data_IF_368147587602
#
_entry.id   IF_368147587602
#
_cell.length_a   1.000
_cell.length_b   1.000
_cell.length_c   1.000
_cell.angle_alpha   90.00
_cell.angle_beta   90.00
_cell.angle_gamma   90.00
#
_symmetry.space_group_name_H-M   'P 1'
#
loop_
_entity.id
_entity.type
_entity.pdbx_description
1 polymer ?
#
# COMPACT_ATOMS: atom_id res chain seq x y z
N UNK A 1 -3.31 -8.00 -0.61
CA UNK A 1 -4.11 -9.01 -0.09
C UNK A 1 -4.39 -8.34 1.12
N UNK A 2 -5.78 -8.36 1.20
CA UNK A 2 -6.62 -8.04 3.00
C UNK A 2 -6.46 -9.33 3.62
N UNK A 3 -6.28 -10.72 2.86
CA UNK A 3 -5.77 -11.86 3.85
C UNK A 3 -4.12 -11.67 4.44
N UNK A 4 -3.44 -10.89 3.50
CA UNK A 4 -1.84 -11.35 3.99
C UNK A 4 -1.51 -9.61 5.22
N UNK A 5 -2.40 -9.25 4.79
CA UNK A 5 -2.61 -7.52 5.34
C UNK A 5 -1.07 -6.60 4.63
N UNK A 6 -1.36 -7.01 3.27
CA UNK A 6 -0.22 -6.57 2.33
C UNK A 6 -1.00 -5.45 1.15
N UNK A 7 -0.19 -4.69 0.62
CA UNK A 7 -0.33 -4.18 -0.59
C UNK A 7 0.75 -4.01 -1.13
N UNK A 8 0.50 -4.21 -2.84
CA UNK A 8 1.27 -3.76 -3.61
C UNK A 8 1.65 -2.48 -4.18
N UNK A 9 2.67 -1.38 -4.60
CA UNK A 9 2.79 -0.42 -4.84
C UNK A 9 4.06 -0.10 -5.43
N UNK A 10 4.00 0.60 -6.73
CA UNK A 10 5.20 1.30 -7.68
C UNK A 10 5.05 2.82 -7.52
N UNK A 11 6.00 2.79 -7.49
CA UNK A 11 6.84 4.68 -7.61
C UNK A 11 7.76 4.80 -7.84
N UNK A 12 8.68 6.64 -7.82
CA UNK A 12 9.83 6.77 -7.63
C UNK A 12 10.08 7.33 -6.75
N UNK A 13 11.30 6.73 -6.19
CA UNK A 13 11.93 7.26 -4.71
C UNK A 13 12.89 8.80 -5.12
N UNK A 14 12.85 9.49 -4.61
CA UNK A 14 13.64 10.57 -4.66
C UNK A 14 14.38 11.37 -3.49
N UNK A 15 15.40 11.63 -3.35
CA UNK A 15 16.11 11.75 -2.26
C UNK A 15 16.85 12.98 -2.43
N UNK A 16 17.42 13.82 -1.22
CA UNK A 16 18.24 15.45 -2.09
C UNK A 16 18.70 15.66 -0.56
N UNK A 17 20.23 15.33 -1.32
CA UNK A 17 21.48 15.95 0.53
C UNK A 17 22.15 17.07 -0.19
N UNK A 18 22.96 17.92 0.79
CA UNK A 18 23.88 18.11 0.50
C UNK A 18 25.42 17.56 1.31
N UNK A 19 26.38 17.60 -0.08
CA UNK A 19 28.16 16.81 0.55
C UNK A 19 28.76 17.55 -0.04
N UNK A 20 29.22 19.08 0.80
CA UNK A 20 30.51 19.79 0.54
C UNK A 20 31.59 18.93 0.00
N UNK A 21 32.09 17.50 0.15
CA UNK A 21 33.05 17.19 0.31
C UNK A 21 33.00 16.78 -1.36
N UNK A 22 31.77 16.36 -2.08
CA UNK A 22 31.27 16.04 -3.54
C UNK A 22 31.44 17.19 -4.60
N UNK A 23 31.28 18.67 -3.54
CA UNK A 23 31.69 19.75 -4.79
C UNK A 23 32.70 19.93 -5.64
N UNK A 24 32.60 20.35 -7.05
CA UNK A 24 33.72 20.21 -8.21
C UNK A 24 33.44 21.52 -8.56
N UNK A 25 34.87 21.65 -9.24
CA UNK A 25 34.92 23.12 -10.41
C UNK A 25 34.57 22.46 -12.22
N UNK A 26 33.55 23.39 -12.64
CA UNK A 26 32.79 22.62 -14.06
C UNK A 26 34.02 23.12 -14.83
N UNK A 27 34.78 24.38 -14.48
CA UNK A 27 36.26 24.51 -15.43
C UNK A 27 36.88 23.66 -15.49
N UNK A 28 37.29 22.69 -14.04
CA UNK A 28 38.33 21.59 -14.22
C UNK A 28 37.74 20.00 -15.13
N UNK A 29 36.56 20.15 -14.51
CA UNK A 29 36.25 18.54 -14.92
C UNK A 29 35.52 19.07 -16.15
N UNK A 30 34.72 20.03 -16.98
CA UNK A 30 34.64 19.73 -18.10
C UNK A 30 33.00 19.30 -18.24
N UNK A 31 32.61 19.30 -16.90
CA UNK A 31 30.97 19.19 -16.92
C UNK A 31 30.36 19.98 -16.20
N UNK A 32 28.47 20.57 -16.06
CA UNK A 32 27.58 21.32 -15.69
C UNK A 32 27.42 20.70 -14.29
N UNK A 33 27.37 19.10 -14.52
CA UNK A 33 26.55 18.60 -13.85
C UNK A 33 26.91 16.75 -13.57
N UNK A 34 27.19 16.55 -12.76
CA UNK A 34 28.00 14.94 -12.42
C UNK A 34 26.74 13.74 -12.81
N UNK A 35 26.98 12.71 -13.28
CA UNK A 35 25.59 12.07 -13.75
C UNK A 35 26.26 10.65 -13.19
N UNK A 36 25.84 9.33 -12.51
CA UNK A 36 25.83 8.33 -12.00
C UNK A 36 24.51 7.57 -12.44
N UNK A 37 24.62 6.63 -13.70
CA UNK A 37 23.27 6.08 -14.32
C UNK A 37 23.12 4.62 -13.62
N UNK A 38 22.28 3.73 -13.28
CA UNK A 38 22.31 2.64 -13.41
C UNK A 38 22.99 1.92 -12.41
N UNK A 39 23.41 0.32 -12.07
CA UNK A 39 23.74 -0.29 -10.79
C UNK A 39 25.12 -0.37 -10.80
N UNK A 40 25.66 -0.26 -12.04
CA UNK A 40 27.02 -0.38 -12.19
C UNK A 40 27.81 0.94 -11.69
N UNK A 41 27.74 2.50 -12.86
CA UNK A 41 27.93 3.72 -12.09
C UNK A 41 27.89 3.63 -10.59
N UNK A 42 26.67 4.21 -10.01
CA UNK A 42 26.25 3.99 -8.79
C UNK A 42 27.34 3.07 -7.95
N UNK A 43 27.40 1.84 -7.75
CA UNK A 43 28.03 0.72 -6.86
C UNK A 43 29.58 0.50 -7.27
N UNK A 44 30.21 0.77 -8.47
CA UNK A 44 31.57 0.31 -8.73
C UNK A 44 32.00 2.15 -8.60
N UNK A 45 31.82 2.94 -9.39
CA UNK A 45 32.15 3.91 -10.15
C UNK A 45 31.98 5.36 -8.46
N UNK A 46 30.62 5.61 -8.35
CA UNK A 46 30.31 6.39 -7.23
C UNK A 46 31.12 5.85 -5.85
N UNK A 47 31.66 7.03 -4.87
CA UNK A 47 32.54 6.39 -3.94
C UNK A 47 32.23 7.57 -2.65
N UNK A 48 31.03 8.49 -2.99
CA UNK A 48 30.47 9.61 -2.21
C UNK A 48 30.01 8.54 -0.59
N UNK A 49 29.32 9.26 -0.03
CA UNK A 49 28.45 8.80 0.46
C UNK A 49 26.80 9.30 0.55
N UNK A 50 25.79 7.99 0.46
CA UNK A 50 24.48 7.72 0.18
C UNK A 50 23.73 7.63 0.90
N UNK A 51 22.53 7.80 1.52
CA UNK A 51 21.63 7.37 2.57
C UNK A 51 20.68 6.34 1.86
N UNK A 52 21.60 5.09 2.84
CA UNK A 52 20.94 3.57 2.15
C UNK A 52 19.44 3.27 2.65
N UNK A 53 18.05 3.71 1.90
CA UNK A 53 16.74 3.72 2.44
C UNK A 53 16.52 2.63 2.37
N UNK A 54 15.46 2.15 2.88
CA UNK A 54 15.32 0.83 3.55
C UNK A 54 13.76 1.06 3.16
N UNK A 55 12.52 -0.32 2.87
CA UNK A 55 10.88 0.04 3.37
C UNK A 55 11.06 -1.21 4.87
N UNK A 56 10.83 -0.53 5.83
CA UNK A 56 10.59 -0.83 7.16
C UNK A 56 9.66 -1.81 7.28
N UNK A 57 8.46 -1.48 6.56
CA UNK A 57 7.11 -2.70 6.49
C UNK A 57 7.43 -3.26 5.50
N UNK A 58 8.08 -3.90 4.74
CA UNK A 58 8.24 -5.05 3.85
C UNK A 58 8.04 -6.14 3.85
N UNK A 59 7.45 -7.02 3.10
CA UNK A 59 6.13 -8.17 3.59
C UNK A 59 6.58 -8.84 1.63
N UNK A 60 7.88 -8.39 1.10
CA UNK A 60 7.85 -10.00 0.37
C UNK A 60 8.25 -9.83 -1.00
N UNK A 61 9.00 -8.64 -1.11
CA UNK A 61 9.75 -7.63 -2.40
C UNK A 61 9.73 -6.56 -2.54
N UNK A 62 10.85 -6.24 -2.87
CA UNK A 62 11.60 -4.81 -3.06
C UNK A 62 12.44 -4.77 -3.86
N UNK A 63 11.49 -4.09 -5.08
CA UNK A 63 12.89 -4.59 -6.68
C UNK A 63 13.20 -2.74 -7.23
N UNK A 64 14.22 -2.86 -7.46
CA UNK A 64 14.35 -0.99 -7.51
C UNK A 64 15.56 -1.37 -8.67
N UNK A 65 15.12 -0.30 -9.37
CA UNK A 65 15.24 -0.33 -10.81
C UNK A 65 15.67 1.13 -11.68
N UNK A 66 16.19 1.98 -12.48
CA UNK A 66 16.71 3.08 -13.09
C UNK A 66 17.43 3.83 -11.80
N UNK A 67 18.17 3.88 -11.16
CA UNK A 67 18.67 4.56 -10.57
C UNK A 67 19.64 5.59 -11.47
N UNK A 68 19.60 6.54 -10.94
CA UNK A 68 20.28 7.74 -11.17
C UNK A 68 20.44 9.12 -9.95
N UNK A 69 22.27 8.97 -9.81
CA UNK A 69 22.32 9.98 -9.24
C UNK A 69 22.88 11.35 -9.31
N UNK A 70 22.43 12.26 -9.58
CA UNK A 70 22.85 13.71 -9.92
C UNK A 70 23.72 14.71 -9.30
N UNK A 71 25.17 15.29 -9.46
CA UNK A 71 25.46 15.93 -8.46
C UNK A 71 25.76 17.43 -9.33
N UNK A 72 26.02 18.34 -8.29
CA UNK A 72 26.21 19.61 -9.04
C UNK A 72 26.84 20.42 -8.55
N UNK A 73 27.85 21.30 -9.16
CA UNK A 73 29.27 21.71 -8.46
C UNK A 73 29.24 22.16 -7.05
N UNK A 74 28.24 22.72 -6.49
CA UNK A 74 27.69 22.52 -5.31
C UNK A 74 27.83 22.05 -4.27
N UNK A 75 27.81 20.82 -4.50
CA UNK A 75 27.96 19.36 -3.75
C UNK A 75 26.37 18.87 -3.39
N UNK A 76 25.70 19.70 -4.25
CA UNK A 76 24.07 19.30 -3.78
C UNK A 76 23.89 17.74 -4.46
N UNK A 77 23.03 16.17 -4.15
CA UNK A 77 23.02 15.15 -4.67
C UNK A 77 21.65 15.15 -4.92
N UNK A 78 20.92 14.73 -6.06
CA UNK A 78 19.84 14.23 -6.23
C UNK A 78 19.87 12.85 -6.71
N UNK A 79 19.38 11.92 -6.00
CA UNK A 79 18.90 10.73 -6.01
C UNK A 79 17.82 10.36 -6.72
N UNK A 80 17.72 9.40 -7.55
CA UNK A 80 16.20 8.95 -7.78
C UNK A 80 16.18 7.12 -8.47
N UNK A 81 15.01 6.67 -7.73
CA UNK A 81 15.04 5.88 -8.11
C UNK A 81 13.69 4.84 -8.54
N UNK A 82 13.45 4.25 -9.19
CA UNK A 82 12.37 3.16 -9.35
C UNK A 82 12.33 2.17 -8.59
N UNK A 83 11.27 2.18 -7.67
CA UNK A 83 10.59 1.25 -6.49
C UNK A 83 9.02 0.60 -7.03
N UNK A 84 9.52 -1.14 -6.95
CA UNK A 84 8.23 -1.96 -6.90
C UNK A 84 8.26 -2.53 -5.56
N UNK A 85 7.31 -2.44 -4.81
CA UNK A 85 7.61 -3.44 -3.15
C UNK A 85 6.07 -3.68 -2.62
N UNK A 86 6.34 -4.74 -1.82
CA UNK A 86 4.95 -5.08 -1.02
C UNK A 86 5.01 -4.71 0.30
N UNK A 87 4.41 -3.71 0.74
CA UNK A 87 4.46 -3.98 2.43
C UNK A 87 2.97 -4.23 3.29
N UNK A 88 3.46 -4.24 4.23
CA UNK A 88 2.99 -4.47 5.10
C UNK A 88 1.58 -3.54 5.82
N UNK A 89 0.49 -3.59 5.84
CA UNK A 89 -0.59 -2.51 6.16
C UNK A 89 -1.49 -3.38 7.42
N UNK A 90 -1.72 -2.76 7.94
CA UNK A 90 -3.06 -3.85 8.76
C UNK A 90 -4.25 -3.07 8.63
N UNK A 91 -5.37 -3.65 8.06
CA UNK A 91 -6.59 -3.27 7.87
C UNK A 91 -7.41 -3.60 8.87
N UNK A 92 -8.29 -2.94 8.66
CA UNK A 92 -9.87 -2.71 9.73
C UNK A 92 -10.95 -2.85 8.89
N UNK A 93 -10.97 -4.20 9.01
CA UNK A 93 -12.67 -4.44 8.49
C UNK A 93 -13.41 -4.45 9.21
N UNK A 94 -13.61 -4.34 10.43
CA UNK A 94 -14.68 -3.97 11.46
C UNK A 94 -15.97 -3.08 10.59
N UNK A 95 -16.16 -2.35 9.68
CA UNK A 95 -16.84 -1.95 8.93
C UNK A 95 -17.26 -2.52 7.52
N UNK A 96 -16.61 -3.88 7.05
CA UNK A 96 -16.61 -4.43 5.90
C UNK A 96 -18.70 -4.66 5.68
N UNK A 97 -18.71 -3.97 4.67
CA UNK A 97 -17.77 -3.25 3.00
C UNK A 97 -17.65 -2.04 3.29
N UNK A 98 -18.14 -1.12 4.26
CA UNK A 98 -18.18 0.12 4.03
C UNK A 98 -17.06 0.75 4.57
N UNK A 99 -15.66 -0.04 4.82
CA UNK A 99 -14.67 0.22 5.44
C UNK A 99 -13.65 1.48 4.56
N UNK A 100 -13.00 2.47 5.63
CA UNK A 100 -11.44 2.62 5.26
C UNK A 100 -10.32 2.48 5.29
N UNK A 101 -9.23 2.03 4.66
CA UNK A 101 -8.02 1.78 4.66
C UNK A 101 -7.13 2.91 4.64
N UNK A 102 -5.90 2.79 5.93
CA UNK A 102 -4.99 3.59 5.57
C UNK A 102 -3.55 2.83 4.87
N UNK A 103 -3.55 2.52 3.73
CA UNK A 103 -2.15 2.16 3.36
C UNK A 103 -0.96 2.86 3.86
N UNK A 104 0.32 2.23 4.14
CA UNK A 104 1.41 3.38 4.95
C UNK A 104 2.62 2.27 4.21
N UNK A 105 3.32 3.35 3.23
CA UNK A 105 4.64 2.64 3.51
C UNK A 105 5.67 3.27 4.47
N UNK A 106 6.84 2.30 4.79
CA UNK A 106 7.48 3.27 6.11
C UNK A 106 8.78 3.02 5.31
N UNK A 107 10.02 4.35 5.38
CA UNK A 107 10.86 4.46 4.49
C UNK A 107 12.14 4.83 5.87
N UNK A 108 12.96 3.93 5.90
CA UNK A 108 14.14 4.35 6.81
C UNK A 108 15.71 4.56 6.63
N UNK A 109 16.09 4.88 7.37
CA UNK A 109 18.22 5.24 6.69
C UNK A 109 18.26 3.67 7.72
N UNK A 110 18.97 3.46 7.31
CA UNK A 110 19.69 2.17 7.66
C UNK A 110 21.11 2.75 7.81
N UNK A 111 21.17 1.94 9.89
CA UNK A 111 22.34 2.26 10.42
C UNK A 111 22.18 3.76 11.16
N UNK A 112 21.56 4.46 10.70
CA UNK A 112 21.74 5.77 11.60
C UNK A 112 20.71 6.57 12.68
N UNK A 113 21.02 7.04 13.57
CA UNK A 113 19.39 7.93 14.18
C UNK A 113 19.25 9.17 13.99
N UNK A 114 18.26 9.40 14.52
CA UNK A 114 17.77 11.04 14.23
C UNK A 114 18.07 12.16 14.34
N UNK A 115 19.48 12.06 15.59
CA UNK A 115 20.49 13.12 16.07
C UNK A 115 21.82 12.77 14.64
N UNK A 116 21.46 12.13 14.22
CA UNK A 116 22.70 11.56 13.21
C UNK A 116 21.93 11.85 11.55
N UNK A 117 20.95 11.23 11.19
CA UNK A 117 20.21 11.64 9.81
C UNK A 117 18.99 11.93 10.43
N UNK A 118 18.57 13.50 9.80
CA UNK A 118 17.04 13.54 9.60
C UNK A 118 16.74 13.46 8.21
N UNK A 119 15.58 12.74 8.09
CA UNK A 119 14.61 12.60 6.84
C UNK A 119 13.74 14.04 6.68
N UNK A 120 13.71 14.90 6.06
CA UNK A 120 12.32 15.85 5.84
C UNK A 120 11.32 15.55 4.40
N UNK A 121 10.37 16.27 4.59
CA UNK A 121 9.35 15.70 3.38
C UNK A 121 9.52 16.60 2.39
N UNK A 122 9.61 16.67 0.92
CA UNK A 122 9.79 17.51 0.19
C UNK A 122 8.47 17.70 -0.34
N UNK A 123 7.52 18.65 -0.25
CA UNK A 123 6.00 18.73 -0.41
C UNK A 123 6.05 19.31 -2.00
N UNK A 124 7.07 19.75 -2.32
CA UNK A 124 7.12 19.70 -4.07
C UNK A 124 7.43 18.78 -4.79
N UNK A 125 7.78 17.06 -4.58
CA UNK A 125 7.99 16.11 -5.40
C UNK A 125 7.01 15.04 -4.70
N UNK A 126 6.43 15.29 -3.85
CA UNK A 126 5.45 14.46 -3.07
C UNK A 126 4.06 14.58 -3.28
N UNK A 127 3.82 13.66 -4.62
CA UNK A 127 2.16 13.47 -4.72
C UNK A 127 2.42 12.06 -5.64
N UNK A 128 0.89 11.84 -6.06
CA UNK A 128 0.59 10.86 -6.98
C UNK A 128 0.13 11.28 -8.67
N UNK A 129 1.08 10.85 -9.70
CA UNK A 129 0.83 10.93 -10.80
C UNK A 129 -0.58 10.25 -11.19
N UNK A 130 -1.02 11.31 -11.58
CA UNK A 130 -2.59 11.18 -11.65
C UNK A 130 -2.84 12.02 -13.12
N UNK A 131 -2.19 11.44 -14.08
CA UNK A 131 -2.27 12.12 -15.77
C UNK A 131 -3.26 11.08 -16.69
N UNK A 132 -3.36 11.68 -17.40
CA UNK A 132 -4.50 10.74 -18.42
C UNK A 132 -3.48 9.16 -18.95
N UNK A 133 -2.33 9.06 -18.54
CA UNK A 133 -1.44 7.81 -18.86
C UNK A 133 -1.48 6.87 -18.18
N UNK A 134 -1.46 7.25 -16.93
CA UNK A 134 -1.10 6.83 -15.36
C UNK A 134 -2.08 7.32 -14.54
N UNK A 135 -3.31 6.65 -14.98
CA UNK A 135 -3.82 6.91 -14.03
C UNK A 135 -4.14 5.39 -12.42
N UNK A 136 -4.18 5.98 -11.68
CA UNK A 136 -3.71 5.33 -9.95
C UNK A 136 -5.41 4.59 -10.14
N UNK A 137 -5.43 3.76 -10.21
CA UNK A 137 -6.68 2.89 -10.63
C UNK A 137 -6.71 1.48 -9.89
N UNK A 138 -7.15 1.94 -8.23
CA UNK A 138 -7.06 0.45 -7.47
C UNK A 138 -8.15 -0.26 -7.33
N UNK A 139 -8.84 -0.95 -8.03
CA UNK A 139 -9.92 -1.86 -8.02
C UNK A 139 -10.10 -1.99 -6.55
N UNK A 140 -11.79 -1.92 -6.88
CA UNK A 140 -12.88 -1.91 -5.41
C UNK A 140 -12.29 -0.34 -4.93
N UNK A 141 -11.36 0.27 -4.73
CA UNK A 141 -10.95 1.66 -4.10
C UNK A 141 -11.71 2.72 -4.54
N UNK A 142 -11.76 3.95 -4.29
CA UNK A 142 -11.93 4.93 -4.48
C UNK A 142 -11.52 5.82 -3.39
N UNK A 143 -11.21 7.44 -4.05
CA UNK A 143 -10.89 8.90 -3.70
C UNK A 143 -9.44 8.26 -2.71
N UNK A 144 -8.27 7.93 -3.38
CA UNK A 144 -7.13 7.88 -2.98
C UNK A 144 -6.63 9.20 -2.50
N UNK A 145 -5.93 9.30 -1.35
CA UNK A 145 -5.60 10.70 -0.70
C UNK A 145 -4.26 10.16 -0.41
N UNK A 146 -3.04 10.77 -0.94
CA UNK A 146 -1.60 10.84 -0.52
C UNK A 146 -1.34 11.87 0.47
N UNK A 147 -0.91 11.20 1.51
CA UNK A 147 -0.30 12.01 2.31
C UNK A 147 1.29 11.39 3.00
N UNK A 148 2.27 12.60 3.04
CA UNK A 148 3.25 12.03 3.34
C UNK A 148 4.18 13.16 4.63
N UNK A 149 4.52 12.38 6.08
CA UNK A 149 4.89 12.21 7.43
C UNK A 149 6.37 12.11 7.04
N UNK A 150 6.99 12.81 8.18
CA UNK A 150 8.47 12.56 8.83
C UNK A 150 7.70 11.59 10.34
N UNK A 151 7.79 10.96 10.90
CA UNK A 151 7.79 9.71 12.28
C UNK A 151 9.12 10.06 12.83
N UNK A 152 9.34 9.69 13.80
CA UNK A 152 9.90 9.64 14.76
C UNK A 152 9.42 8.31 15.59
N UNK A 153 10.47 7.35 15.78
CA UNK A 153 10.05 6.18 16.67
C UNK A 153 11.26 5.73 17.46
N UNK A 154 11.16 5.00 18.69
CA UNK A 154 11.94 4.31 19.14
C UNK A 154 11.46 2.90 20.24
N UNK A 155 12.42 2.43 20.86
CA UNK A 155 13.96 2.41 20.55
C UNK A 155 14.38 2.08 19.24
N UNK A 156 15.85 2.81 19.25
CA UNK A 156 16.73 2.31 17.82
C UNK A 156 16.95 0.46 18.34
N UNK A 157 16.93 0.09 17.18
CA UNK A 157 17.22 -1.13 16.60
C UNK A 157 19.06 -1.72 16.89
N UNK A 158 19.94 -0.02 17.01
CA UNK A 158 21.19 -0.33 17.40
C UNK A 158 21.18 -0.74 18.39
N UNK A 159 22.23 -1.48 18.74
CA UNK A 159 22.69 -1.96 20.13
C UNK A 159 23.19 -0.73 20.86
N UNK A 160 23.06 -0.83 21.83
CA UNK A 160 23.42 -0.01 23.00
C UNK A 160 23.16 1.70 23.10
N UNK A 161 22.20 2.07 22.14
CA UNK A 161 21.37 3.16 21.74
C UNK A 161 20.21 3.38 22.64
N UNK A 162 19.71 4.04 22.91
CA UNK A 162 18.25 4.71 23.40
C UNK A 162 17.65 5.53 22.45
N UNK A 163 18.61 5.42 21.19
CA UNK A 163 18.09 6.96 20.30
C UNK A 163 16.69 6.31 19.62
N UNK A 164 16.27 7.62 18.46
CA UNK A 164 15.16 7.67 17.76
C UNK A 164 15.47 7.17 16.42
N UNK A 165 14.56 6.67 15.31
CA UNK A 165 14.78 6.26 13.86
C UNK A 165 13.72 7.16 13.46
N UNK A 166 15.10 8.26 12.49
CA UNK A 166 13.59 8.92 11.32
C UNK A 166 13.01 7.92 10.42
N UNK A 167 11.85 8.09 10.42
CA UNK A 167 11.05 7.46 9.09
C UNK A 167 10.43 8.50 8.00
N UNK A 168 10.36 8.57 6.82
CA UNK A 168 9.26 8.87 5.82
C UNK A 168 8.55 8.25 5.67
N UNK A 169 6.89 8.34 5.89
CA UNK A 169 5.90 7.24 5.78
C UNK A 169 4.80 8.19 5.03
N UNK A 170 4.87 6.96 4.05
CA UNK A 170 4.21 7.43 2.37
C UNK A 170 2.69 7.04 3.27
N UNK A 171 2.07 7.46 3.06
CA UNK A 171 0.23 6.69 3.40
C UNK A 171 -0.84 7.11 2.19
N UNK A 172 -1.50 6.33 1.78
CA UNK A 172 -2.90 6.39 1.01
C UNK A 172 -4.03 6.36 1.31
N UNK A 173 -4.93 7.10 1.93
CA UNK A 173 -6.17 6.80 2.76
C UNK A 173 -7.08 6.50 1.01
N UNK A 174 -8.01 5.14 1.37
CA UNK A 174 -8.46 4.68 0.45
C UNK A 174 -10.05 4.64 1.22
N UNK A 175 -10.97 4.64 0.46
CA UNK A 175 -12.49 4.20 0.84
C UNK A 175 -12.54 2.83 -0.32
N UNK A 176 -13.35 1.96 0.45
CA UNK A 176 -13.65 0.64 -0.75
C UNK A 176 -15.31 1.36 -1.31
N UNK A 177 -15.41 0.87 -2.21
CA UNK A 177 -16.53 0.19 -3.28
C UNK A 177 -17.41 -0.67 -2.76
N UNK A 178 -18.12 -0.27 -1.71
CA UNK A 178 -19.44 -1.60 -1.66
C UNK A 178 -20.11 -2.46 -2.30
N UNK A 179 -20.16 -1.48 -4.00
CA UNK A 179 -21.62 -1.91 -4.68
C UNK A 179 -21.19 -3.15 -5.05
N UNK A 180 -20.10 -3.99 -5.56
CA UNK A 180 -19.63 -5.20 -5.73
C UNK A 180 -19.84 -5.89 -4.79
N UNK A 181 -19.51 -5.74 -3.48
CA UNK A 181 -20.04 -6.68 -2.24
C UNK A 181 -21.56 -6.95 -2.32
N UNK A 182 -21.76 -5.65 -2.25
CA UNK A 182 -23.44 -5.26 -1.91
C UNK A 182 -24.48 -6.30 -2.91
N UNK A 183 -23.73 -6.50 -4.28
CA UNK A 183 -24.49 -7.25 -5.41
C UNK A 183 -24.38 -8.29 -5.05
N UNK A 184 -23.40 -8.78 -5.12
CA UNK A 184 -22.72 -10.26 -4.61
C UNK A 184 -23.59 -11.07 -3.55
N UNK A 185 -23.40 -10.08 -2.44
CA UNK A 185 -24.48 -10.69 -1.12
C UNK A 185 -25.89 -9.96 -1.62
N UNK A 186 -26.29 -8.90 -1.63
CA UNK A 186 -27.55 -8.66 -1.30
C UNK A 186 -28.59 -9.55 -2.57
N UNK A 187 -27.96 -9.07 -3.64
CA UNK A 187 -29.19 -9.81 -5.21
C UNK A 187 -29.42 -11.35 -4.73
N UNK A 188 -28.47 -12.42 -4.37
CA UNK A 188 -28.80 -13.47 -3.73
C UNK A 188 -29.64 -13.69 -2.76
N UNK A 189 -29.15 -13.03 -1.84
CA UNK A 189 -30.36 -13.09 -0.56
C UNK A 189 -32.26 -12.30 -0.80
N UNK A 190 -32.11 -11.34 -1.63
CA UNK A 190 -33.27 -10.73 -1.89
C UNK A 190 -33.61 -11.75 -2.64
N UNK A 191 -33.31 -12.59 -3.79
CA UNK A 191 -33.90 -13.59 -4.35
C UNK A 191 -34.69 -14.86 -3.89
N UNK A 192 -33.76 -15.16 -2.39
CA UNK A 192 -34.21 -15.98 -1.45
C UNK A 192 -35.18 -15.55 -0.64
N UNK A 193 -35.29 -14.34 -0.20
CA UNK A 193 -36.68 -13.61 0.36
C UNK A 193 -37.77 -13.77 -0.44
N UNK A 194 -37.67 -13.57 -1.70
CA UNK A 194 -38.70 -13.27 -2.38
C UNK A 194 -39.26 -15.33 -2.73
N UNK A 195 -38.33 -16.07 -3.24
CA UNK A 195 -38.67 -17.53 -3.40
C UNK A 195 -39.30 -17.90 -1.76
N UNK A 196 -39.20 -17.43 -0.93
CA UNK A 196 -39.37 -17.90 0.52
C UNK A 196 -40.94 -17.43 0.68
N UNK A 197 -41.28 -16.27 0.39
CA UNK A 197 -42.38 -15.64 0.16
C UNK A 197 -43.38 -16.21 -0.74
N UNK A 198 -43.32 -16.76 -1.61
CA UNK A 198 -43.60 -17.57 -2.84
C UNK A 198 -44.66 -18.95 -2.44
N UNK A 199 -43.87 -19.47 -1.25
CA UNK A 199 -44.38 -20.37 -0.63
C UNK A 199 -45.76 -20.24 0.29
N UNK A 200 -46.48 -19.11 0.55
CA UNK A 200 -47.56 -18.30 1.39
C UNK A 200 -48.51 -18.71 0.22
N UNK A 201 -48.40 -18.22 -1.02
CA UNK A 201 -49.67 -18.52 -1.96
C UNK A 201 -49.61 -19.62 -2.96
N UNK A 202 -48.89 -20.95 -2.55
CA UNK A 202 -49.58 -22.30 -2.75
C UNK A 202 -50.39 -22.54 -1.92
N UNK A 203 -50.96 -23.59 -2.86
CA UNK A 203 -52.32 -24.03 -2.38
C UNK A 203 -51.91 -24.89 -1.52
N UNK A 204 -53.31 -24.87 0.14
CA UNK A 204 -53.12 -25.62 1.11
C UNK A 204 -53.11 -27.14 1.07
N UNK A 205 -53.31 -27.46 -0.23
CA UNK A 205 -53.08 -29.11 -0.36
C UNK A 205 -51.92 -29.58 -0.87
N UNK A 206 -50.53 -28.49 -1.05
CA UNK A 206 -49.32 -28.91 -1.94
C UNK A 206 -48.62 -28.87 -0.50
N UNK A 207 -48.99 -29.42 0.56
CA UNK A 207 -47.85 -29.41 1.60
C UNK A 207 -46.09 -30.16 1.12
N UNK A 208 -46.10 -31.45 0.62
CA UNK A 208 -44.79 -31.45 0.05
C UNK A 208 -44.46 -30.89 -0.95
N UNK A 209 -44.76 -29.75 -2.12
CA UNK A 209 -43.99 -28.99 -2.41
C UNK A 209 -43.36 -27.87 -1.91
N UNK A 210 -44.03 -27.11 -0.79
CA UNK A 210 -43.81 -26.19 0.30
C UNK A 210 -42.81 -26.88 0.92
N UNK A 211 -42.50 -28.15 1.65
CA UNK A 211 -41.47 -28.43 2.30
C UNK A 211 -40.15 -28.65 1.01
N UNK A 212 -40.28 -29.03 -0.08
CA UNK A 212 -39.39 -28.78 -1.25
C UNK A 212 -38.79 -28.06 -1.51
N UNK A 213 -39.28 -26.68 -1.36
CA UNK A 213 -38.86 -25.14 -1.60
C UNK A 213 -38.28 -25.11 -0.42
N UNK A 214 -38.83 -24.67 0.91
CA UNK A 214 -38.09 -24.66 2.22
C UNK A 214 -36.69 -25.83 2.24
N UNK A 215 -36.51 -26.41 1.69
CA UNK A 215 -35.31 -27.51 1.67
C UNK A 215 -34.55 -27.07 0.83
N UNK A 216 -34.96 -26.65 -0.38
CA UNK A 216 -34.20 -26.13 -1.41
C UNK A 216 -33.29 -25.02 -1.33
N UNK A 217 -34.27 -24.17 -0.25
CA UNK A 217 -33.67 -22.91 -0.07
C UNK A 217 -32.59 -23.15 1.17
N UNK A 218 -32.87 -23.63 1.80
CA UNK A 218 -31.74 -24.14 3.02
C UNK A 218 -30.54 -24.40 2.72
N UNK A 219 -30.11 -25.34 1.77
CA UNK A 219 -29.59 -26.12 1.12
C UNK A 219 -29.06 -25.33 0.23
N UNK A 220 -29.17 -23.95 -0.90
CA UNK A 220 -29.35 -23.28 -1.31
C UNK A 220 -28.43 -21.93 -0.44
N UNK A 221 -29.09 -21.73 0.57
CA UNK A 221 -28.59 -20.91 1.47
C UNK A 221 -26.85 -21.49 2.15
N UNK A 222 -27.11 -22.76 2.85
CA UNK A 222 -26.16 -23.21 3.15
C UNK A 222 -24.85 -23.47 1.83
N UNK A 223 -25.18 -23.62 0.48
CA UNK A 223 -23.75 -23.56 -0.14
C UNK A 223 -23.58 -22.22 -0.76
N UNK A 224 -24.09 -21.07 -0.52
CA UNK A 224 -23.92 -19.79 -0.58
C UNK A 224 -23.21 -19.27 0.37
N UNK A 225 -23.23 -20.01 1.48
CA UNK A 225 -22.28 -19.23 2.48
C UNK A 225 -21.36 -20.06 2.39
N UNK A 226 -20.71 -21.24 2.47
CA UNK A 226 -19.25 -21.97 1.85
C UNK A 226 -18.60 -21.54 0.71
N UNK A 227 -19.52 -20.93 -0.03
CA UNK A 227 -19.27 -20.28 -1.57
C UNK A 227 -18.19 -18.42 -1.08
N UNK A 228 -19.42 -17.97 -0.24
CA UNK A 228 -19.02 -16.64 0.60
C UNK A 228 -18.21 -16.88 1.46
N UNK A 229 -17.61 -17.84 1.83
CA UNK A 229 -16.99 -17.97 3.29
C UNK A 229 -15.13 -17.65 2.89
N UNK A 230 -15.45 -18.48 1.62
CA UNK A 230 -13.80 -18.61 0.72
C UNK A 230 -13.50 -16.98 0.37
N UNK A 231 -14.18 -16.40 0.06
CA UNK A 231 -14.24 -14.73 -0.35
C UNK A 231 -13.56 -13.48 0.43
N UNK A 232 -14.30 -14.44 1.64
CA UNK A 232 -14.00 -12.99 3.02
C UNK A 232 -12.79 -13.38 3.46
N UNK A 233 -11.88 -12.31 4.01
CA UNK A 233 -11.02 -11.97 4.79
C UNK A 233 -10.99 -13.00 6.23
N UNK A 234 -9.94 -13.75 6.58
CA UNK A 234 -10.16 -14.32 7.94
C UNK A 234 -9.89 -13.54 8.90
N UNK A 235 -10.91 -13.13 9.33
CA UNK A 235 -10.77 -11.46 10.88
C UNK A 235 -11.26 -12.66 11.65
N UNK A 236 -10.50 -12.28 13.22
CA UNK A 236 -11.28 -13.14 14.37
C UNK A 236 -12.24 -12.04 15.19
N UNK A 237 -12.70 -11.26 14.28
CA UNK A 237 -13.44 -10.07 15.54
C UNK A 237 -14.87 -10.07 13.96
N UNK A 238 -16.51 -9.84 14.74
CA UNK A 238 -17.63 -9.54 13.62
C UNK A 238 -16.89 -8.43 13.07
N UNK A 239 -17.81 -8.21 11.65
CA UNK A 239 -18.30 -7.37 10.93
C UNK A 239 -19.30 -6.91 10.80
N UNK A 240 -19.57 -5.81 9.94
CA UNK A 240 -21.06 -5.68 10.25
C UNK A 240 -22.28 -7.18 8.73
N UNK A 241 -21.51 -7.37 7.96
CA UNK A 241 -21.61 -8.43 7.28
C UNK A 241 -21.62 -9.81 7.86
N UNK A 242 -21.24 -10.29 9.29
CA UNK A 242 -21.26 -11.47 9.92
C UNK A 242 -19.98 -11.37 10.89
#
# INVERSE_FOLDING_TARGET
SEADETFHFEGVLSMHWKDPRLAFDPAVTGYDDLYYQGYYQFNEVFTGWWPQVFLANEAGGFEQQGIVLRITPDGNVYYTEEIEAVAKSHFNLARYPFDRQQLAAIFEVLGFESEEVVLRVDPASSGIWDDDEHKVEIPQWYSPKLSSSVVEYGPSYLDGRDGHLSAFRVQIDVERDPRYTLRLVGFPVIIFVILSWSVFWMDRSSVGDRMDITFMGILTVVAYQIMFSGSLPKISYPTILG
#
